data_IF_753609485475
#
_entry.id   IF_753609485475
#
_cell.length_a   1.000
_cell.length_b   1.000
_cell.length_c   1.000
_cell.angle_alpha   90.00
_cell.angle_beta   90.00
_cell.angle_gamma   90.00
#
_symmetry.space_group_name_H-M   'P 1'
#
loop_
_entity.id
_entity.type
_entity.pdbx_description
1 polymer ?
#
# COMPACT_ATOMS: atom_id res chain seq x y z
N UNK A 1 34.38 -10.04 6.80
CA UNK A 1 34.23 -9.67 8.42
C UNK A 1 32.96 -9.17 8.74
N UNK A 2 32.36 -9.53 9.91
CA UNK A 2 30.78 -8.95 10.36
C UNK A 2 31.44 -7.64 11.81
N UNK A 3 30.82 -6.57 11.50
CA UNK A 3 31.35 -5.50 12.78
C UNK A 3 30.37 -5.33 13.13
N UNK A 4 29.72 -5.64 14.34
CA UNK A 4 28.61 -5.10 15.32
C UNK A 4 29.00 -3.79 16.60
N UNK A 5 27.70 -3.24 16.53
CA UNK A 5 28.08 -1.98 17.32
C UNK A 5 26.70 -1.65 17.87
N UNK A 6 26.36 -0.88 19.00
CA UNK A 6 25.14 -1.03 19.84
C UNK A 6 24.76 0.54 19.71
N UNK A 7 23.53 1.15 19.44
CA UNK A 7 23.04 2.38 19.22
C UNK A 7 22.16 2.63 20.28
N UNK A 8 22.43 3.39 21.26
CA UNK A 8 21.04 3.56 22.78
C UNK A 8 20.68 5.03 22.01
N UNK A 9 19.16 4.79 22.34
CA UNK A 9 18.08 6.09 22.08
C UNK A 9 17.87 6.33 23.49
N UNK A 10 17.51 7.43 24.49
CA UNK A 10 16.79 7.66 25.55
C UNK A 10 15.70 7.96 25.18
N UNK A 11 14.11 7.72 25.79
CA UNK A 11 13.05 8.56 25.67
C UNK A 11 13.08 9.95 25.42
N UNK A 12 13.88 10.46 26.19
CA UNK A 12 13.95 12.26 26.30
C UNK A 12 14.49 13.23 25.40
N UNK A 13 15.67 11.78 24.58
CA UNK A 13 16.17 12.68 23.91
C UNK A 13 16.62 12.29 22.23
N UNK A 14 15.45 11.85 22.04
CA UNK A 14 15.07 11.23 20.29
C UNK A 14 15.97 11.78 19.64
N UNK A 15 16.43 12.58 19.40
CA UNK A 15 17.41 12.97 18.37
C UNK A 15 19.29 12.79 18.65
N UNK A 16 19.00 12.43 19.72
CA UNK A 16 20.48 12.03 20.12
C UNK A 16 20.83 11.17 20.65
N UNK A 17 21.62 10.08 20.23
CA UNK A 17 22.38 9.08 20.15
C UNK A 17 23.58 8.79 20.97
N UNK A 18 23.44 7.49 21.13
CA UNK A 18 24.69 7.21 21.49
C UNK A 18 25.61 5.64 20.81
N UNK A 19 26.76 5.37 20.48
CA UNK A 19 27.18 4.19 19.42
C UNK A 19 28.53 3.89 20.12
N UNK A 20 29.11 2.64 20.26
CA UNK A 20 29.95 1.70 21.18
C UNK A 20 30.63 1.68 19.81
N UNK A 21 32.28 1.66 19.99
CA UNK A 21 33.47 1.26 19.26
C UNK A 21 33.02 -0.26 18.31
N UNK A 22 33.12 -0.47 17.11
CA UNK A 22 32.76 -1.45 16.22
C UNK A 22 33.25 -2.41 16.65
N UNK A 23 32.90 -3.34 17.49
CA UNK A 23 33.79 -4.66 17.56
C UNK A 23 33.26 -5.81 16.31
N UNK A 24 34.48 -6.95 16.43
CA UNK A 24 34.27 -7.66 15.44
C UNK A 24 32.98 -8.72 15.90
N UNK A 25 32.03 -9.38 15.23
CA UNK A 25 30.74 -9.99 15.10
C UNK A 25 31.51 -11.44 14.95
N UNK A 26 30.75 -12.39 15.72
CA UNK A 26 31.25 -13.80 15.74
C UNK A 26 30.24 -14.50 14.61
N UNK A 27 28.89 -13.70 14.51
CA UNK A 27 28.02 -13.90 13.79
C UNK A 27 28.29 -13.95 12.25
N UNK A 28 27.79 -15.05 11.60
CA UNK A 28 27.74 -15.38 10.35
C UNK A 28 26.53 -14.62 9.31
N UNK A 29 25.67 -14.03 9.63
CA UNK A 29 24.67 -12.95 9.45
C UNK A 29 24.54 -12.08 9.66
N UNK A 30 24.61 -10.66 8.68
CA UNK A 30 23.89 -9.42 9.40
C UNK A 30 22.57 -9.10 9.59
N UNK A 31 22.62 -8.65 10.40
CA UNK A 31 21.27 -8.18 11.11
C UNK A 31 20.87 -6.77 11.99
N UNK A 32 20.31 -6.53 12.37
CA UNK A 32 19.56 -5.70 13.53
C UNK A 32 18.90 -5.45 14.52
N UNK A 33 19.29 -6.22 16.16
CA UNK A 33 18.47 -5.84 16.92
C UNK A 33 17.77 -4.70 17.41
N UNK A 34 16.95 -4.54 17.61
CA UNK A 34 16.02 -2.86 18.82
C UNK A 34 15.49 -3.80 20.08
N UNK A 35 15.83 -3.37 20.95
CA UNK A 35 15.39 -3.50 22.17
C UNK A 35 14.79 -2.41 22.81
N UNK A 36 13.34 -2.57 23.37
CA UNK A 36 13.01 -1.55 23.63
C UNK A 36 13.58 -2.04 25.36
N UNK A 37 13.65 -1.24 26.03
CA UNK A 37 13.70 -1.48 27.82
C UNK A 37 12.30 -0.11 28.32
N UNK A 38 12.06 -0.47 29.59
CA UNK A 38 10.91 -0.19 30.41
C UNK A 38 10.00 0.42 29.75
N UNK A 39 9.18 -0.61 29.11
CA UNK A 39 8.07 0.24 28.34
C UNK A 39 6.41 0.30 29.36
N UNK A 40 6.10 1.77 28.79
CA UNK A 40 5.27 2.14 30.02
C UNK A 40 3.67 1.54 29.96
N UNK A 41 3.84 0.27 28.98
CA UNK A 41 2.33 -0.44 27.97
C UNK A 41 2.47 -1.82 28.55
N UNK A 42 1.51 -2.06 29.29
CA UNK A 42 1.74 -3.53 29.55
C UNK A 42 1.09 -4.29 27.63
N UNK A 43 2.02 -5.03 27.43
CA UNK A 43 2.39 -5.57 26.27
C UNK A 43 1.41 -7.06 26.32
N UNK A 44 0.25 -7.21 26.89
CA UNK A 44 -0.28 -8.87 26.84
C UNK A 44 -0.15 -10.03 25.43
N UNK A 45 -0.73 -10.48 25.54
CA UNK A 45 -1.02 -11.66 24.61
C UNK A 45 -2.35 -10.72 23.61
N UNK A 46 -3.22 -10.44 24.15
CA UNK A 46 -4.47 -9.84 23.91
C UNK A 46 -4.19 -8.75 22.95
N UNK A 47 -3.22 -8.30 23.45
CA UNK A 47 -3.28 -6.37 22.97
C UNK A 47 -2.28 -7.27 21.12
N UNK A 48 -0.99 -8.30 21.42
CA UNK A 48 -0.27 -8.43 20.13
C UNK A 48 -1.45 -9.21 19.21
N UNK A 49 -2.36 -10.24 19.09
CA UNK A 49 -3.21 -10.63 18.43
C UNK A 49 -4.47 -10.12 17.97
N UNK A 50 -5.17 -9.09 18.65
CA UNK A 50 -6.14 -8.14 18.65
C UNK A 50 -5.62 -6.34 18.15
N UNK A 51 -4.48 -6.20 18.24
CA UNK A 51 -4.10 -4.97 17.83
C UNK A 51 -2.72 -4.93 17.55
N UNK A 52 -2.15 -5.31 17.46
CA UNK A 52 -0.36 -5.64 17.06
C UNK A 52 -0.42 -6.21 15.92
N UNK A 53 -0.96 -7.27 15.42
CA UNK A 53 -0.88 -8.21 14.55
C UNK A 53 -1.71 -7.88 13.15
N UNK A 54 -2.84 -7.55 13.79
CA UNK A 54 -4.22 -6.31 12.31
C UNK A 54 -3.16 -5.17 12.29
N UNK A 55 -2.57 -4.75 12.79
CA UNK A 55 -1.69 -3.23 12.40
C UNK A 55 -1.05 -3.59 11.46
N UNK A 56 -0.01 -4.78 11.85
CA UNK A 56 1.35 -4.85 11.07
C UNK A 56 0.75 -5.33 9.90
N UNK A 57 -0.21 -6.18 9.66
CA UNK A 57 -0.73 -6.62 8.39
C UNK A 57 -1.39 -5.53 7.16
N UNK A 58 -1.77 -5.02 8.18
CA UNK A 58 -2.36 -3.97 7.12
C UNK A 58 -0.92 -2.60 6.69
N UNK A 59 -0.19 -2.47 7.86
CA UNK A 59 0.98 -1.56 7.74
C UNK A 59 2.01 -2.53 6.25
N UNK A 60 2.22 -3.72 6.27
CA UNK A 60 3.60 -4.09 5.67
C UNK A 60 2.63 -4.90 4.84
N UNK A 61 1.79 -5.19 4.56
CA UNK A 61 1.52 -6.20 2.96
C UNK A 61 1.40 -5.99 2.09
N UNK A 62 1.45 -4.80 1.43
CA UNK A 62 1.67 -4.22 0.21
C UNK A 62 3.18 -4.32 -0.07
N UNK A 63 4.71 -4.36 0.89
CA UNK A 63 5.50 -4.66 1.20
C UNK A 63 5.95 -5.91 1.31
N UNK A 64 5.35 -6.83 1.49
CA UNK A 64 5.49 -7.92 1.48
C UNK A 64 5.12 -8.61 0.22
N UNK A 65 4.36 -7.99 -0.36
CA UNK A 65 3.58 -8.68 -1.81
C UNK A 65 4.47 -8.33 -2.58
N UNK A 66 5.15 -7.20 -2.38
CA UNK A 66 6.22 -6.77 -3.57
C UNK A 66 7.11 -7.69 -3.35
N UNK A 67 8.05 -7.89 -2.24
CA UNK A 67 9.33 -8.14 -1.71
C UNK A 67 9.25 -9.15 -0.42
N UNK A 68 9.03 -10.93 -1.54
CA UNK A 68 8.51 -11.59 -0.89
C UNK A 68 9.70 -12.69 -0.55
N UNK A 69 10.63 -11.76 -0.62
CA UNK A 69 11.88 -12.57 0.16
C UNK A 69 12.13 -12.01 1.22
N UNK A 70 11.20 -11.02 1.96
CA UNK A 70 11.36 -10.59 3.15
C UNK A 70 9.90 -11.19 4.07
N UNK A 71 10.46 -11.25 5.27
CA UNK A 71 9.35 -12.21 6.26
C UNK A 71 8.86 -11.44 7.44
N UNK A 72 8.10 -11.21 7.98
CA UNK A 72 8.21 -10.82 9.31
C UNK A 72 7.24 -11.87 10.26
N UNK A 73 7.94 -12.03 11.72
CA UNK A 73 8.16 -12.74 12.48
C UNK A 73 7.80 -12.02 14.01
N UNK A 74 7.00 -12.90 14.79
CA UNK A 74 6.30 -12.22 15.80
C UNK A 74 6.00 -13.22 16.41
N UNK A 75 6.84 -13.48 17.70
CA UNK A 75 6.91 -14.91 18.57
C UNK A 75 7.19 -16.04 18.50
N UNK A 76 8.19 -15.81 16.98
CA UNK A 76 8.54 -16.88 16.21
C UNK A 76 7.85 -17.51 15.02
N UNK A 77 5.84 -16.78 14.92
CA UNK A 77 5.14 -17.36 14.18
C UNK A 77 5.57 -15.86 12.79
N UNK A 78 5.55 -16.77 12.21
CA UNK A 78 5.14 -15.53 10.27
C UNK A 78 3.62 -14.88 10.36
N UNK A 79 3.67 -13.84 9.89
CA UNK A 79 2.74 -12.42 9.92
C UNK A 79 2.46 -13.15 8.56
N UNK A 80 1.17 -14.24 8.42
CA UNK A 80 0.39 -14.51 6.92
C UNK A 80 -0.26 -12.92 7.17
N UNK A 81 -0.27 -12.50 6.01
CA UNK A 81 -0.97 -11.61 5.48
C UNK A 81 -2.29 -11.64 4.62
N UNK A 82 -2.13 -12.37 4.10
CA UNK A 82 -3.21 -13.58 2.42
C UNK A 82 -4.69 -12.92 3.42
N UNK A 83 -5.22 -13.15 4.55
CA UNK A 83 -6.49 -13.20 4.59
C UNK A 83 -7.31 -11.68 4.28
N UNK A 84 -5.63 -10.37 4.66
CA UNK A 84 -6.52 -9.16 4.39
C UNK A 84 -6.46 -9.03 2.45
N UNK A 85 -6.26 -9.75 1.84
CA UNK A 85 -6.40 -9.65 0.05
C UNK A 85 -7.28 -9.79 -0.15
N UNK A 86 -8.60 -9.33 -0.68
CA UNK A 86 -9.82 -10.05 -1.26
C UNK A 86 -9.57 -10.00 -2.49
N UNK A 87 -9.10 -9.59 -3.36
CA UNK A 87 -8.76 -9.77 -4.68
C UNK A 87 -7.35 -9.42 -4.83
N UNK A 88 -6.76 -10.06 -6.44
CA UNK A 88 -5.33 -9.43 -6.76
C UNK A 88 -5.58 -10.00 -8.50
N UNK A 89 -4.76 -9.03 -9.14
CA UNK A 89 -4.66 -9.19 -10.47
C UNK A 89 -3.57 -8.56 -11.03
N UNK A 90 -2.99 -9.14 -11.73
CA UNK A 90 -1.73 -8.24 -12.74
C UNK A 90 -2.28 -7.96 -14.40
N UNK A 91 -1.98 -6.88 -14.70
CA UNK A 91 -2.31 -6.33 -15.66
C UNK A 91 -1.26 -5.16 -16.51
N UNK A 92 -1.27 -5.79 -17.94
CA UNK A 92 -0.13 -5.03 -18.41
C UNK A 92 -0.24 -3.97 -19.41
N UNK A 93 -0.35 -2.64 -19.43
CA UNK A 93 -0.99 -1.56 -20.48
C UNK A 93 0.28 -1.39 -21.02
N UNK A 94 0.17 -1.42 -22.56
CA UNK A 94 0.70 -0.99 -23.45
C UNK A 94 0.51 0.17 -23.94
N UNK A 95 1.33 1.30 -23.33
CA UNK A 95 1.32 2.88 -24.52
C UNK A 95 2.04 3.27 -25.03
N UNK A 96 1.77 3.94 -26.20
CA UNK A 96 2.98 4.20 -27.54
C UNK A 96 3.69 5.53 -26.69
N UNK A 97 5.07 5.08 -26.59
CA UNK A 97 6.38 6.17 -25.93
C UNK A 97 6.76 6.78 -27.25
N UNK A 98 6.44 7.94 -28.20
CA UNK A 98 7.03 8.38 -29.71
C UNK A 98 6.47 7.34 -30.48
N UNK A 99 6.64 8.10 -31.63
CA UNK A 99 5.99 6.87 -33.26
C UNK A 99 6.80 5.44 -33.09
N UNK A 100 7.65 5.33 -32.22
CA UNK A 100 8.19 3.98 -32.52
C UNK A 100 8.34 2.67 -31.40
N UNK A 101 8.54 3.51 -30.33
CA UNK A 101 8.65 2.57 -29.27
C UNK A 101 7.09 2.40 -28.02
N UNK A 102 6.63 1.61 -27.96
CA UNK A 102 5.45 1.11 -26.54
C UNK A 102 6.20 0.28 -25.76
N UNK A 103 6.14 1.12 -24.63
CA UNK A 103 6.19 0.74 -22.99
C UNK A 103 5.03 -0.49 -22.44
N UNK A 104 5.21 -1.30 -21.86
CA UNK A 104 4.52 -2.55 -21.37
C UNK A 104 5.08 -2.45 -19.51
N UNK A 105 4.01 -1.31 -19.11
CA UNK A 105 3.76 -1.57 -17.95
C UNK A 105 3.26 -2.88 -16.99
N UNK A 106 4.14 -3.11 -16.30
CA UNK A 106 3.60 -4.55 -15.37
C UNK A 106 2.95 -3.59 -14.41
N UNK A 107 1.63 -4.30 -14.05
CA UNK A 107 1.08 -3.65 -13.06
C UNK A 107 0.28 -4.72 -12.20
N UNK A 108 0.55 -4.94 -10.65
CA UNK A 108 -0.48 -5.71 -9.80
C UNK A 108 -1.56 -4.76 -8.84
N UNK A 109 -2.47 -4.98 -9.13
CA UNK A 109 -4.07 -4.62 -8.58
C UNK A 109 -4.51 -5.50 -7.47
N UNK A 110 -4.53 -4.99 -6.39
CA UNK A 110 -4.94 -5.68 -5.06
C UNK A 110 -5.90 -4.85 -4.45
N UNK A 111 -7.10 -5.88 -4.08
CA UNK A 111 -8.24 -5.00 -2.94
C UNK A 111 -7.84 -5.79 -1.64
N UNK A 112 -8.12 -4.90 -0.80
CA UNK A 112 -7.69 -5.13 0.38
C UNK A 112 -9.45 -5.21 1.40
N UNK A 113 -9.10 -6.28 2.21
CA UNK A 113 -10.32 -6.32 3.05
C UNK A 113 -10.43 -5.69 4.09
N UNK A 114 -9.50 -4.48 4.70
CA UNK A 114 -9.39 -4.31 5.92
C UNK A 114 -9.06 -2.84 5.11
N UNK A 115 -9.48 -1.83 5.91
CA UNK A 115 -8.80 -0.35 5.64
C UNK A 115 -7.19 -0.64 6.37
N UNK A 116 -6.82 0.11 4.91
CA UNK A 116 -4.97 0.24 4.82
C UNK A 116 -4.77 1.39 5.85
N UNK A 117 -4.44 2.12 5.94
CA UNK A 117 -4.02 3.44 6.65
C UNK A 117 -4.21 4.42 5.94
N UNK A 118 -4.57 5.85 6.32
CA UNK A 118 -5.48 7.07 5.85
C UNK A 118 -5.61 6.97 4.15
N UNK A 119 -4.38 6.72 3.97
CA UNK A 119 -4.27 6.81 2.73
C UNK A 119 -3.67 6.23 1.54
N UNK A 120 -4.07 4.48 1.59
CA UNK A 120 -3.80 3.57 0.86
C UNK A 120 -4.12 3.09 -0.01
N UNK A 121 -4.93 3.80 -0.58
CA UNK A 121 -6.13 3.75 -2.35
C UNK A 121 -5.18 4.51 -2.87
N UNK A 122 -3.92 3.67 -3.58
CA UNK A 122 -2.48 4.96 -3.66
C UNK A 122 -2.11 3.91 -5.35
N UNK A 123 -1.49 4.82 -6.12
CA UNK A 123 -0.36 3.90 -7.09
C UNK A 123 0.67 4.12 -6.52
N UNK A 124 1.44 2.87 -6.23
CA UNK A 124 3.04 3.04 -6.38
C UNK A 124 3.85 2.68 -7.40
N UNK A 125 4.85 3.55 -7.78
CA UNK A 125 5.76 3.21 -8.92
C UNK A 125 6.71 3.65 -8.66
N UNK A 126 7.26 1.68 -9.63
CA UNK A 126 8.82 1.50 -9.34
C UNK A 126 9.15 1.12 -9.98
N UNK A 127 11.03 1.46 -10.19
CA UNK A 127 11.83 0.88 -11.06
C UNK A 127 12.18 -0.95 -10.88
N UNK A 128 12.11 -1.29 -12.00
CA UNK A 128 12.58 -2.84 -11.77
C UNK A 128 13.58 -3.47 -11.17
N UNK A 129 14.23 -2.71 -10.17
CA UNK A 129 15.21 -3.28 -8.92
C UNK A 129 13.75 -2.84 -7.54
N UNK A 130 12.62 -2.63 -7.96
CA UNK A 130 11.88 -2.75 -6.84
C UNK A 130 11.69 -1.44 -5.99
N UNK A 131 12.72 -0.57 -6.61
CA UNK A 131 12.85 1.00 -5.66
C UNK A 131 11.50 1.66 -5.76
N UNK A 132 10.66 2.10 -4.67
CA UNK A 132 9.75 2.83 -4.53
C UNK A 132 10.06 4.80 -5.11
N UNK A 133 10.03 5.13 -6.43
CA UNK A 133 10.17 6.26 -7.04
C UNK A 133 9.20 7.40 -6.76
N UNK A 134 8.11 6.88 -6.79
CA UNK A 134 6.85 7.89 -6.53
C UNK A 134 5.57 7.37 -5.76
N UNK A 135 4.61 7.99 -5.06
CA UNK A 135 3.85 7.15 -4.90
C UNK A 135 1.89 8.84 -5.06
N UNK A 136 0.91 7.79 -5.81
CA UNK A 136 -0.08 8.62 -6.06
C UNK A 136 -1.28 8.15 -5.56
N UNK A 137 -1.73 9.39 -5.13
CA UNK A 137 -3.46 8.60 -4.52
C UNK A 137 -4.69 8.20 -5.76
N UNK A 138 -5.15 7.18 -5.81
CA UNK A 138 -6.36 7.10 -6.48
C UNK A 138 -7.24 8.04 -6.77
N UNK A 139 -7.99 8.20 -7.90
CA UNK A 139 -9.72 9.25 -7.62
C UNK A 139 -10.50 8.59 -7.08
N UNK A 140 -10.17 7.06 -6.87
CA UNK A 140 -11.07 6.42 -5.91
C UNK A 140 -11.16 6.44 -4.43
N UNK A 141 -9.90 7.14 -3.75
CA UNK A 141 -9.20 7.14 -2.78
C UNK A 141 -10.92 7.89 -1.66
N UNK A 142 -10.65 7.55 -0.18
CA UNK A 142 -11.65 7.92 0.63
C UNK A 142 -12.99 8.14 -0.35
N UNK A 143 -13.69 7.43 -0.86
CA UNK A 143 -14.91 7.55 -1.29
C UNK A 143 -16.27 7.07 -0.57
N UNK A 144 -16.12 6.80 0.75
CA UNK A 144 -16.93 6.31 1.89
C UNK A 144 -17.37 4.70 1.66
N UNK A 145 -16.69 4.23 0.84
CA UNK A 145 -17.53 2.72 0.08
C UNK A 145 -16.78 1.52 0.07
N UNK A 146 -15.76 1.42 1.78
CA UNK A 146 -14.33 0.57 1.40
C UNK A 146 -14.24 -0.19 0.86
N UNK A 147 -14.17 0.58 -0.49
CA UNK A 147 -13.11 -0.23 -1.58
C UNK A 147 -11.87 0.75 -1.62
N UNK A 148 -11.36 -0.66 -0.73
CA UNK A 148 -9.57 -0.14 -0.39
C UNK A 148 -8.82 -0.61 -1.31
N UNK A 149 -7.39 -0.07 -1.99
CA UNK A 149 -7.04 -0.70 -3.24
C UNK A 149 -5.44 0.18 -3.18
N UNK A 150 -4.89 -0.69 -3.86
CA UNK A 150 -3.71 -0.76 -3.92
C UNK A 150 -3.19 -1.21 -5.43
N UNK A 151 -2.30 0.10 -6.20
CA UNK A 151 -1.87 -0.82 -7.75
C UNK A 151 -0.80 -0.37 -7.52
N UNK A 152 0.28 -1.65 -8.22
CA UNK A 152 1.68 -1.19 -7.80
C UNK A 152 2.33 -1.48 -9.66
N UNK A 153 2.99 -0.22 -9.74
CA UNK A 153 3.20 -0.02 -10.82
C UNK A 153 4.89 -0.16 -11.43
N UNK A 154 5.32 -1.10 -11.87
CA UNK A 154 6.85 -1.16 -11.87
C UNK A 154 7.34 -0.83 -13.72
N UNK A 155 8.41 -0.13 -14.02
CA UNK A 155 8.88 -0.14 -15.08
C UNK A 155 10.19 1.10 -14.84
N UNK A 156 11.11 0.96 -15.24
CA UNK A 156 12.28 1.67 -15.20
C UNK A 156 12.47 3.26 -15.86
N UNK A 157 11.24 3.17 -16.71
CA UNK A 157 10.39 4.79 -16.79
C UNK A 157 10.10 6.06 -16.05
N UNK A 158 10.19 4.89 -14.24
CA UNK A 158 9.94 5.51 -13.92
C UNK A 158 11.51 6.15 -12.80
N UNK A 159 12.33 6.05 -13.46
CA UNK A 159 14.02 6.02 -12.95
C UNK A 159 13.86 7.25 -13.57
N UNK A 160 13.43 8.15 -14.44
CA UNK A 160 13.32 9.88 -15.13
C UNK A 160 12.65 10.63 -13.66
N UNK A 161 12.06 10.00 -13.22
CA UNK A 161 10.87 11.30 -11.98
C UNK A 161 11.67 11.90 -11.27
N UNK A 162 11.94 13.20 -11.35
CA UNK A 162 12.38 13.92 -10.51
C UNK A 162 11.67 14.03 -8.93
N UNK A 163 12.16 13.75 -7.77
CA UNK A 163 12.34 13.32 -6.18
C UNK A 163 12.13 14.72 -5.80
N UNK A 164 13.46 15.67 -6.28
CA UNK A 164 13.81 16.76 -5.53
C UNK A 164 12.88 18.08 -5.43
N UNK A 165 11.51 18.11 -5.91
CA UNK A 165 10.03 18.03 -5.21
C UNK A 165 9.43 17.85 -4.31
N UNK A 166 9.75 18.32 -3.04
CA UNK A 166 8.86 17.72 -1.92
C UNK A 166 7.48 17.99 -2.33
N UNK A 167 6.49 17.06 -2.48
CA UNK A 167 5.17 17.23 -2.73
C UNK A 167 4.30 17.47 -1.52
N UNK A 168 4.07 19.26 -1.60
CA UNK A 168 3.13 19.66 -1.06
C UNK A 168 1.80 19.57 -2.01
N UNK A 169 0.99 18.87 -1.15
CA UNK A 169 -0.21 18.50 -1.90
C UNK A 169 -1.08 19.45 -2.74
N UNK A 170 -0.64 20.64 -2.14
CA UNK A 170 -0.91 21.78 -3.18
C UNK A 170 -0.14 22.36 -4.00
N UNK A 171 0.81 22.33 -4.36
CA UNK A 171 1.57 22.45 -5.34
C UNK A 171 0.67 22.11 -6.94
N UNK A 172 0.62 23.19 -7.28
CA UNK A 172 0.49 23.18 -8.89
C UNK A 172 0.96 22.11 -9.94
N UNK A 173 0.93 20.78 -9.69
CA UNK A 173 1.51 19.82 -10.82
C UNK A 173 3.24 19.89 -10.69
N UNK A 174 4.14 19.21 -9.55
CA UNK A 174 5.04 18.79 -9.83
C UNK A 174 5.50 18.52 -11.16
N UNK A 175 6.31 19.15 -12.04
CA UNK A 175 7.56 18.64 -13.16
C UNK A 175 7.78 17.07 -12.66
N UNK A 176 6.95 16.07 -12.67
CA UNK A 176 8.01 14.63 -12.75
C UNK A 176 8.63 14.37 -13.78
N UNK A 177 8.34 15.05 -14.63
CA UNK A 177 9.16 14.39 -15.89
C UNK A 177 9.93 15.78 -16.75
N UNK A 178 11.11 15.89 -17.17
CA UNK A 178 11.24 17.23 -17.16
C UNK A 178 10.83 17.04 -18.93
N UNK A 179 10.61 16.20 -20.19
CA UNK A 179 10.47 15.83 -21.54
C UNK A 179 8.76 16.34 -20.91
N UNK A 180 7.86 16.75 -22.50
CA UNK A 180 7.17 16.46 -22.76
C UNK A 180 6.00 15.22 -22.88
N UNK A 181 7.12 14.29 -23.75
CA UNK A 181 6.08 12.79 -24.52
C UNK A 181 6.10 12.13 -22.83
N UNK A 182 6.99 12.33 -21.77
CA UNK A 182 6.91 11.69 -20.68
C UNK A 182 6.10 11.83 -19.42
N UNK A 183 5.20 13.48 -19.39
CA UNK A 183 4.33 13.75 -19.28
C UNK A 183 2.98 13.38 -19.75
N UNK A 184 3.10 13.13 -21.14
CA UNK A 184 2.01 12.75 -21.86
C UNK A 184 1.39 11.58 -21.85
N UNK A 185 2.49 10.48 -21.71
CA UNK A 185 2.72 9.08 -21.34
C UNK A 185 2.06 8.59 -19.95
N UNK A 186 2.64 9.43 -19.15
CA UNK A 186 2.34 9.21 -17.51
C UNK A 186 0.67 9.35 -17.39
N UNK A 187 -0.07 10.58 -17.80
CA UNK A 187 -1.33 11.36 -17.48
C UNK A 187 -1.77 9.97 -18.43
N UNK A 188 -1.61 8.96 -19.86
CA UNK A 188 -2.05 8.66 -20.25
C UNK A 188 -2.84 6.59 -19.37
N UNK A 189 -1.31 6.81 -18.63
CA UNK A 189 -0.75 5.75 -18.03
C UNK A 189 -2.09 5.85 -16.71
N UNK A 190 -2.09 6.87 -16.14
CA UNK A 190 -3.17 7.09 -15.38
C UNK A 190 -4.36 7.14 -15.21
N UNK A 191 -4.87 7.59 -16.28
CA UNK A 191 -6.13 7.86 -17.13
C UNK A 191 -6.69 6.08 -17.16
N UNK A 192 -5.30 5.40 -17.93
CA UNK A 192 -6.24 3.93 -17.81
C UNK A 192 -6.15 3.31 -16.84
N UNK A 193 -5.11 3.58 -15.64
CA UNK A 193 -5.40 2.24 -14.32
C UNK A 193 -6.66 3.05 -13.41
N UNK A 194 -7.10 4.16 -13.49
CA UNK A 194 -8.29 5.08 -13.41
C UNK A 194 -9.78 4.40 -14.16
N UNK A 195 -9.46 4.08 -15.58
CA UNK A 195 -10.42 3.50 -15.77
C UNK A 195 -10.92 1.95 -15.23
N UNK A 196 -9.54 1.31 -14.93
CA UNK A 196 -9.79 -0.24 -14.94
C UNK A 196 -10.28 -0.16 -13.54
N UNK A 197 -9.90 0.89 -12.45
CA UNK A 197 -10.33 0.84 -11.36
C UNK A 197 -11.74 1.28 -11.22
N UNK A 198 -12.07 1.88 -11.83
CA UNK A 198 -13.97 2.12 -11.83
C UNK A 198 -14.75 0.80 -12.54
N UNK A 199 -13.87 -0.09 -13.32
CA UNK A 199 -14.23 -1.56 -13.80
C UNK A 199 -14.16 -2.25 -12.55
N UNK A 200 -13.44 -2.29 -11.88
CA UNK A 200 -13.22 -3.14 -10.89
C UNK A 200 -13.94 -2.77 -9.71
N UNK A 201 -14.36 -1.11 -9.01
CA UNK A 201 -15.75 -0.85 -8.03
C UNK A 201 -16.83 -1.28 -8.72
N UNK A 202 -17.40 -1.24 -9.55
CA UNK A 202 -18.40 -1.57 -9.88
C UNK A 202 -19.06 -3.04 -9.59
N UNK A 203 -18.75 -3.53 -9.74
CA UNK A 203 -19.09 -5.30 -8.85
C UNK A 203 -18.85 -5.01 -7.58
N UNK A 204 -17.91 -4.78 -7.20
CA UNK A 204 -17.60 -4.57 -5.67
C UNK A 204 -19.24 -3.67 -5.07
N UNK A 205 -19.16 -2.28 -5.64
CA UNK A 205 -20.24 -1.59 -4.80
C UNK A 205 -21.66 -2.68 -5.49
N UNK A 206 -22.26 -3.15 -6.30
CA UNK A 206 -23.00 -3.79 -6.83
C UNK A 206 -23.86 -4.69 -5.33
N UNK A 207 -21.84 -5.98 -5.26
CA UNK A 207 -22.13 -6.83 -4.09
C UNK A 207 -22.43 -6.28 -2.55
N UNK A 208 -21.84 -5.12 -2.34
CA UNK A 208 -22.15 -4.43 -1.33
C UNK A 208 -23.79 -3.58 -1.07
N UNK A 209 -24.54 -3.55 -1.90
CA UNK A 209 -25.65 -3.12 -2.27
C UNK A 209 -26.57 -4.39 -1.88
N UNK A 210 -26.22 -5.47 -2.67
CA UNK A 210 -27.29 -6.45 -2.28
C UNK A 210 -27.04 -7.18 -0.73
N UNK A 211 -25.64 -7.05 -0.10
CA UNK A 211 -25.62 -7.57 0.95
C UNK A 211 -26.24 -6.79 2.22
N UNK A 212 -26.40 -5.12 1.77
CA UNK A 212 -27.13 -4.05 2.26
C UNK A 212 -28.47 -4.14 2.45
N UNK A 213 -29.15 -4.43 1.18
CA UNK A 213 -30.63 -4.99 0.89
C UNK A 213 -30.61 -6.22 1.66
N UNK A 214 -29.96 -7.32 1.74
CA UNK A 214 -30.37 -8.50 2.33
C UNK A 214 -30.84 -8.24 3.74
N UNK A 215 -29.45 -7.18 4.46
CA UNK A 215 -29.83 -7.09 5.82
C UNK A 215 -30.79 -6.37 6.56
N UNK A 216 -31.24 -5.09 5.28
CA UNK A 216 -32.51 -4.25 5.88
C UNK A 216 -33.69 -5.30 5.62
N UNK A 217 -33.82 -6.15 4.82
CA UNK A 217 -34.83 -7.21 4.40
C UNK A 217 -35.12 -8.11 5.71
N UNK A 218 -33.98 -8.85 6.76
CA UNK A 218 -34.05 -9.59 7.32
C UNK A 218 -33.89 -8.64 8.36
N UNK A 219 -33.90 -7.47 9.07
CA UNK A 219 -34.14 -6.33 9.96
C UNK A 219 -35.30 -6.03 10.01
N UNK A 220 -36.54 -6.19 8.99
CA UNK A 220 -38.05 -5.96 8.63
C UNK A 220 -38.22 -4.53 8.38
N UNK A 221 -36.54 -4.27 7.82
CA UNK A 221 -36.29 -2.18 8.53
C UNK A 221 -36.66 -1.88 6.90
N UNK A 222 -36.62 -2.48 5.71
CA UNK A 222 -36.65 -2.07 4.02
C UNK A 222 -38.33 -2.20 4.12
N UNK A 223 -38.65 -0.82 3.44
CA UNK A 223 -39.99 -0.17 3.36
C UNK A 223 -41.11 -1.31 2.65
N UNK A 224 -41.76 -2.42 3.30
CA UNK A 224 -42.44 -3.00 2.05
C UNK A 224 -44.10 -2.50 1.08
N UNK A 225 -43.39 -1.61 -0.17
CA UNK A 225 -44.09 -0.90 -0.94
C UNK A 225 -45.36 -2.21 -1.19
N UNK A 226 -46.83 -1.60 -0.80
CA UNK A 226 -48.01 -2.55 -1.33
C UNK A 226 -47.98 -2.77 -3.36
N UNK A 227 -48.30 -3.72 -3.40
CA UNK A 227 -48.78 -4.24 -4.66
C UNK A 227 -49.86 -3.03 -5.52
N UNK A 228 -49.86 -2.42 -4.19
CA UNK A 228 -51.11 -1.38 -5.31
C UNK A 228 -50.84 0.25 -5.53
N UNK A 229 -49.41 0.35 -5.51
CA UNK A 229 -48.83 1.84 -5.66
C UNK A 229 -47.75 1.58 -7.09
N UNK A 230 -48.30 1.06 -8.07
CA UNK A 230 -47.91 0.66 -9.38
C UNK A 230 -48.95 1.15 -10.95
N UNK A 231 -50.03 2.29 -9.95
CA UNK A 231 -50.55 2.49 -11.21
C UNK A 231 -49.82 4.32 -11.54
#
# INVERSE_FOLDING_TARGET
QIMSYDIRIDSDTLKDYTTTEPLVSDDTTTGTCVVFNEISSDISSLFITKTLIPYLKAEFAWFLELKSEYQIYINGQELDYSSIIAEQESISPILSHNQKNNINFQCKYIRWNVKMNDEYSRFYFLNNDLELKFTKTTLLNKKGDNFWHSVIVIDDFFNEINCDNELDDNAIQPKLFDNSADRKLFKELITQLNEFLKKKRRPFLKEQAEVMVTKYKNEDVFPKFGTEDWD
#
